data_IF_316886780155
#
_entry.id   IF_316886780155
#
_cell.length_a   1.000
_cell.length_b   1.000
_cell.length_c   1.000
_cell.angle_alpha   90.00
_cell.angle_beta   90.00
_cell.angle_gamma   90.00
#
_symmetry.space_group_name_H-M   'P 1'
#
loop_
_entity.id
_entity.type
_entity.pdbx_description
1 polymer ?
#
# COMPACT_ATOMS: atom_id res chain seq x y z
N UNK A 1 57.67 18.63 -6.71
CA UNK A 1 57.49 19.54 -7.86
C UNK A 1 56.47 19.08 -8.87
N UNK A 2 56.53 17.75 -9.72
CA UNK A 2 55.47 17.36 -10.74
C UNK A 2 54.11 16.67 -10.16
N UNK A 3 54.60 16.10 -8.94
CA UNK A 3 53.12 15.56 -8.03
C UNK A 3 52.71 16.66 -7.73
N UNK A 4 52.76 17.98 -7.55
CA UNK A 4 52.13 19.19 -6.85
C UNK A 4 51.71 19.32 -7.87
N UNK A 5 52.13 19.84 -9.10
CA UNK A 5 51.57 20.18 -9.83
C UNK A 5 50.52 19.24 -10.55
N UNK A 6 50.51 18.25 -10.57
CA UNK A 6 49.34 17.25 -11.05
C UNK A 6 47.90 17.40 -10.16
N UNK A 7 48.46 17.31 -8.36
CA UNK A 7 47.27 17.79 -7.72
C UNK A 7 46.68 19.21 -7.92
N UNK A 8 47.25 19.77 -7.68
CA UNK A 8 46.96 21.40 -8.76
C UNK A 8 45.59 21.27 -9.52
N UNK A 9 45.93 20.30 -11.00
CA UNK A 9 45.14 20.71 -11.94
C UNK A 9 44.15 19.48 -11.59
N UNK A 10 44.12 18.74 -11.13
CA UNK A 10 43.18 17.32 -10.69
C UNK A 10 41.96 18.72 -9.87
N UNK A 11 42.68 19.13 -9.21
CA UNK A 11 41.53 20.18 -8.20
C UNK A 11 41.31 21.16 -8.84
N UNK A 12 41.59 21.51 -9.65
CA UNK A 12 40.88 22.96 -10.15
C UNK A 12 39.97 21.96 -11.71
N UNK A 13 40.37 20.96 -11.65
CA UNK A 13 39.69 20.22 -12.37
C UNK A 13 37.97 19.54 -11.96
N UNK A 14 38.15 19.36 -10.62
CA UNK A 14 37.20 19.15 -9.96
C UNK A 14 36.11 20.30 -9.57
N UNK A 15 36.95 20.91 -9.68
CA UNK A 15 36.15 22.72 -8.70
C UNK A 15 35.58 23.58 -10.58
N UNK A 16 36.13 22.88 -11.21
CA UNK A 16 35.35 23.91 -12.52
C UNK A 16 34.72 22.83 -13.13
N UNK A 17 34.19 21.81 -11.97
CA UNK A 17 32.94 20.53 -12.59
C UNK A 17 33.72 19.94 -14.58
N UNK A 18 34.64 20.35 -14.80
CA UNK A 18 35.52 19.48 -15.69
C UNK A 18 35.74 17.79 -15.65
N UNK A 19 36.07 17.67 -14.20
CA UNK A 19 36.42 16.21 -14.09
C UNK A 19 34.91 15.93 -13.16
N UNK A 20 33.56 15.19 -13.31
CA UNK A 20 32.95 14.96 -12.60
C UNK A 20 32.65 14.05 -11.28
N UNK A 21 33.46 14.06 -10.47
CA UNK A 21 33.81 13.10 -9.30
C UNK A 21 33.86 13.84 -7.79
N UNK A 22 33.71 13.29 -6.99
CA UNK A 22 33.18 14.02 -5.56
C UNK A 22 34.28 14.65 -4.81
N UNK A 23 34.64 15.10 -4.58
CA UNK A 23 35.65 16.27 -4.00
C UNK A 23 36.51 15.13 -2.90
N UNK A 24 35.78 14.17 -2.25
CA UNK A 24 36.64 13.36 -1.11
C UNK A 24 37.78 12.34 -1.89
N UNK A 25 37.89 12.32 -2.88
CA UNK A 25 38.48 11.65 -3.85
C UNK A 25 39.72 12.71 -4.18
N UNK A 26 40.13 13.51 -3.71
CA UNK A 26 41.10 13.92 -3.56
C UNK A 26 42.60 13.62 -2.53
N UNK A 27 41.84 13.16 -1.71
CA UNK A 27 42.47 11.98 -0.87
C UNK A 27 43.77 11.41 -0.93
N UNK A 28 43.17 10.37 -2.24
CA UNK A 28 44.23 9.65 -2.58
C UNK A 28 45.21 9.95 -3.60
N UNK A 29 44.60 11.04 -4.62
CA UNK A 29 45.23 11.71 -5.20
C UNK A 29 46.40 12.84 -4.68
N UNK A 30 46.38 13.00 -3.34
CA UNK A 30 47.36 13.70 -2.35
C UNK A 30 48.18 12.47 -1.64
N UNK A 31 47.96 11.35 -1.30
CA UNK A 31 48.79 10.55 -0.98
C UNK A 31 49.56 9.15 -1.50
N UNK A 32 48.67 8.83 -2.75
CA UNK A 32 49.18 8.24 -3.65
C UNK A 32 49.57 9.12 -4.94
N UNK A 33 51.31 9.21 -5.17
CA UNK A 33 51.86 10.19 -6.62
C UNK A 33 51.49 8.84 -7.66
N UNK A 34 51.03 9.64 -8.62
CA UNK A 34 50.67 8.54 -10.14
C UNK A 34 49.23 7.56 -10.03
N UNK A 35 49.53 7.16 -9.33
CA UNK A 35 48.13 5.91 -9.15
C UNK A 35 47.04 6.99 -8.91
N UNK A 36 46.83 7.61 -7.98
CA UNK A 36 45.88 8.41 -7.22
C UNK A 36 45.25 9.47 -8.64
N UNK A 37 45.84 10.21 -9.14
CA UNK A 37 45.33 10.70 -10.67
C UNK A 37 44.62 9.88 -11.27
N UNK A 38 45.56 8.58 -11.44
CA UNK A 38 44.98 7.61 -12.76
C UNK A 38 43.65 6.68 -12.48
N UNK A 39 43.47 6.89 -10.86
CA UNK A 39 42.22 6.33 -10.87
C UNK A 39 41.10 7.32 -10.83
N UNK A 40 41.04 8.66 -10.03
CA UNK A 40 40.41 10.19 -10.72
C UNK A 40 40.07 9.98 -12.25
N UNK A 41 40.99 9.95 -12.93
CA UNK A 41 40.35 10.24 -14.40
C UNK A 41 40.04 8.84 -15.04
N UNK A 42 40.14 7.49 -14.81
CA UNK A 42 39.17 6.31 -15.06
C UNK A 42 37.85 6.18 -14.14
N UNK A 43 37.87 6.74 -12.77
CA UNK A 43 36.64 6.89 -12.72
C UNK A 43 35.62 8.35 -12.82
N UNK A 44 36.67 9.42 -13.98
CA UNK A 44 35.47 10.42 -14.84
C UNK A 44 35.15 9.45 -16.02
N UNK A 45 35.85 9.15 -16.85
CA UNK A 45 35.92 7.87 -17.70
C UNK A 45 34.97 7.20 -18.13
N UNK A 46 34.66 6.34 -16.63
CA UNK A 46 33.60 5.49 -16.14
C UNK A 46 32.23 5.97 -16.39
N UNK A 47 32.58 6.89 -15.15
CA UNK A 47 31.18 8.11 -15.24
C UNK A 47 30.63 8.65 -16.63
N UNK A 48 31.51 9.51 -17.36
CA UNK A 48 31.14 9.53 -18.64
C UNK A 48 30.45 8.70 -20.03
N UNK A 49 30.84 7.57 -19.98
CA UNK A 49 30.51 6.33 -20.57
C UNK A 49 29.60 6.24 -19.78
N UNK A 50 28.54 5.66 -18.75
CA UNK A 50 27.88 5.28 -17.86
C UNK A 50 27.24 6.34 -18.20
N UNK A 51 27.21 8.05 -18.14
CA UNK A 51 26.12 8.88 -18.48
C UNK A 51 25.65 8.87 -19.69
N UNK A 52 26.18 8.57 -20.89
CA UNK A 52 26.07 8.35 -22.23
C UNK A 52 24.46 7.21 -22.59
N UNK A 53 24.97 5.60 -21.60
CA UNK A 53 24.91 4.72 -21.43
C UNK A 53 23.09 4.61 -20.56
N UNK A 54 22.84 5.41 -19.83
CA UNK A 54 22.01 5.69 -18.53
C UNK A 54 20.72 6.30 -19.51
N UNK A 55 20.73 7.22 -20.42
CA UNK A 55 19.93 8.33 -21.08
C UNK A 55 19.15 7.14 -22.36
N UNK A 56 19.70 6.20 -23.03
CA UNK A 56 19.45 5.68 -23.76
C UNK A 56 18.64 4.28 -22.80
N UNK A 57 18.70 3.46 -21.93
CA UNK A 57 18.00 2.11 -21.52
C UNK A 57 16.75 2.81 -20.40
N UNK A 58 16.17 3.83 -19.84
CA UNK A 58 15.74 4.66 -19.51
C UNK A 58 14.45 4.61 -20.10
N UNK A 59 15.01 5.62 -21.47
CA UNK A 59 13.56 6.20 -22.31
C UNK A 59 13.18 5.04 -23.54
N UNK A 60 14.24 3.98 -23.95
CA UNK A 60 13.66 3.35 -24.79
C UNK A 60 12.43 2.14 -24.50
N UNK A 61 12.89 1.73 -22.62
CA UNK A 61 12.20 0.71 -21.87
C UNK A 61 10.51 1.47 -21.71
N UNK A 62 10.59 2.97 -21.64
CA UNK A 62 8.91 3.42 -21.84
C UNK A 62 8.58 3.76 -22.74
N UNK A 63 9.34 3.85 -23.98
CA UNK A 63 8.59 3.79 -25.27
C UNK A 63 8.11 2.54 -25.98
N UNK A 64 8.40 1.52 -25.30
CA UNK A 64 8.01 0.15 -25.51
C UNK A 64 6.56 0.11 -25.21
N UNK A 65 6.87 0.57 -23.92
CA UNK A 65 5.72 0.17 -23.12
C UNK A 65 4.39 1.05 -23.43
N UNK A 66 4.55 2.10 -23.92
CA UNK A 66 3.30 2.99 -24.77
C UNK A 66 2.98 2.18 -25.94
N UNK A 67 3.44 1.54 -27.08
CA UNK A 67 2.84 0.99 -28.22
C UNK A 67 2.21 -0.49 -28.38
N UNK A 68 2.75 -1.07 -26.55
CA UNK A 68 2.47 -2.79 -26.70
C UNK A 68 0.84 -2.09 -25.53
N UNK A 69 0.54 -0.77 -24.35
CA UNK A 69 -0.38 -0.77 -24.14
C UNK A 69 -2.00 -0.26 -25.44
N UNK A 70 -1.08 0.48 -26.76
CA UNK A 70 -2.04 0.98 -27.41
C UNK A 70 -2.94 -0.56 -28.20
N UNK A 71 -1.58 -1.59 -28.40
CA UNK A 71 -2.01 -2.92 -29.10
C UNK A 71 -2.93 -4.11 -28.23
N UNK A 72 -2.58 -4.21 -26.90
CA UNK A 72 -3.74 -4.80 -26.09
C UNK A 72 -4.83 -4.42 -25.72
N UNK A 73 -4.98 -2.88 -25.61
CA UNK A 73 -6.40 -2.10 -26.01
C UNK A 73 -7.10 -2.38 -27.28
N UNK A 74 -6.52 -2.29 -28.20
CA UNK A 74 -7.34 -2.79 -29.53
C UNK A 74 -7.62 -3.84 -29.60
N UNK A 75 -6.29 -5.10 -29.26
CA UNK A 75 -6.94 -6.43 -29.41
C UNK A 75 -8.25 -7.07 -28.48
N UNK A 76 -8.71 -6.49 -27.14
CA UNK A 76 -9.67 -6.69 -26.39
C UNK A 76 -10.65 -6.19 -27.23
N UNK A 77 -10.97 -5.69 -27.88
CA UNK A 77 -12.31 -5.23 -28.63
C UNK A 77 -12.94 -6.39 -29.38
N UNK A 78 -12.40 -7.48 -29.59
CA UNK A 78 -13.30 -8.49 -30.95
C UNK A 78 -13.20 -9.43 -29.77
N UNK A 79 -12.94 -10.05 -28.81
CA UNK A 79 -12.84 -11.70 -28.39
C UNK A 79 -14.00 -10.95 -26.75
N UNK A 80 -15.56 -11.30 -27.07
CA UNK A 80 -16.14 -11.72 -26.13
C UNK A 80 -16.19 -12.82 -25.86
N UNK A 81 -15.42 -13.24 -24.77
CA UNK A 81 -15.53 -14.73 -24.60
C UNK A 81 -15.06 -15.48 -23.42
N UNK A 82 -13.71 -15.07 -23.34
CA UNK A 82 -13.25 -15.25 -21.96
C UNK A 82 -12.78 -14.50 -21.22
N UNK A 83 -13.21 -13.39 -20.28
CA UNK A 83 -12.28 -12.36 -19.01
C UNK A 83 -12.11 -13.74 -18.32
N UNK A 84 -11.00 -14.29 -18.07
CA UNK A 84 -10.42 -15.11 -17.18
C UNK A 84 -9.67 -14.11 -15.96
N UNK A 85 -10.01 -14.03 -14.86
CA UNK A 85 -10.01 -13.32 -13.76
C UNK A 85 -8.36 -13.57 -13.81
N UNK A 86 -7.75 -12.02 -13.29
CA UNK A 86 -6.63 -11.64 -13.36
C UNK A 86 -5.47 -12.61 -12.21
N UNK A 87 -6.09 -13.17 -11.22
CA UNK A 87 -5.70 -14.33 -10.49
C UNK A 87 -5.83 -15.30 -10.94
N UNK A 88 -6.46 -16.22 -12.12
CA UNK A 88 -6.45 -16.98 -12.41
C UNK A 88 -5.51 -17.36 -13.65
N UNK A 89 -5.58 -15.77 -14.31
CA UNK A 89 -4.32 -15.60 -15.52
C UNK A 89 -3.13 -15.59 -14.45
N UNK A 90 -2.43 -15.65 -13.63
CA UNK A 90 -1.05 -15.94 -13.07
C UNK A 90 -0.96 -17.47 -12.76
N UNK A 91 -1.56 -18.27 -12.31
CA UNK A 91 -1.73 -19.48 -12.56
C UNK A 91 -1.51 -20.34 -13.45
N UNK A 92 -2.54 -20.02 -14.30
CA UNK A 92 -2.58 -20.81 -15.71
C UNK A 92 -1.76 -20.51 -17.04
N UNK A 93 -1.50 -19.30 -16.98
CA UNK A 93 -0.18 -18.84 -18.17
C UNK A 93 0.61 -19.25 -18.34
N UNK A 94 1.64 -18.67 -19.63
CA UNK A 94 2.88 -19.04 -20.03
C UNK A 94 3.52 -17.50 -19.31
N UNK A 95 4.88 -18.37 -18.49
CA UNK A 95 5.91 -17.22 -17.48
C UNK A 95 5.66 -16.09 -17.96
N UNK A 96 6.40 -15.74 -19.17
CA UNK A 96 6.00 -14.22 -19.86
C UNK A 96 4.98 -13.60 -19.77
N UNK A 97 3.69 -14.34 -20.20
CA UNK A 97 2.70 -13.80 -19.61
C UNK A 97 2.06 -13.04 -18.44
N UNK A 98 2.87 -14.32 -17.43
CA UNK A 98 2.37 -13.36 -16.09
C UNK A 98 3.10 -12.71 -15.82
N UNK A 99 4.25 -12.52 -15.87
CA UNK A 99 5.45 -11.52 -16.31
C UNK A 99 5.01 -9.73 -16.51
N UNK A 100 4.27 -10.46 -17.62
CA UNK A 100 3.65 -8.96 -18.24
C UNK A 100 2.42 -8.25 -17.29
N UNK A 101 1.79 -9.39 -16.87
CA UNK A 101 0.31 -9.05 -16.40
C UNK A 101 0.63 -7.95 -15.19
N UNK A 102 1.32 -8.67 -13.95
CA UNK A 102 2.20 -7.72 -13.36
C UNK A 102 3.09 -6.86 -13.28
N UNK A 103 3.45 -6.54 -14.35
CA UNK A 103 4.31 -5.34 -14.38
C UNK A 103 2.88 -4.64 -15.02
N UNK A 104 1.82 -4.79 -15.77
CA UNK A 104 0.76 -3.72 -16.04
C UNK A 104 0.40 -3.46 -15.22
N UNK A 105 -0.01 -4.50 -13.72
CA UNK A 105 -0.49 -4.04 -12.18
C UNK A 105 -0.15 -3.29 -11.86
N UNK A 106 1.95 -3.21 -11.73
CA UNK A 106 2.70 -2.16 -11.52
C UNK A 106 2.20 -0.68 -11.84
N UNK A 107 1.83 -0.77 -13.10
CA UNK A 107 1.93 0.75 -13.77
C UNK A 107 0.72 1.52 -13.74
N UNK A 108 -0.26 0.37 -13.56
CA UNK A 108 -1.65 0.71 -12.89
C UNK A 108 -1.89 1.78 -11.98
N UNK A 109 -2.71 1.40 -11.10
CA UNK A 109 -2.96 1.67 -9.45
C UNK A 109 -2.34 0.21 -8.96
N UNK A 110 -0.91 -0.26 -8.07
CA UNK A 110 -0.57 -1.23 -7.70
C UNK A 110 -1.97 -1.05 -6.11
N UNK A 111 -2.12 -0.40 -5.92
CA UNK A 111 -3.31 -0.58 -4.26
C UNK A 111 -4.69 -1.04 -4.69
N UNK A 112 -4.91 -1.18 -5.86
CA UNK A 112 -6.04 -2.16 -5.96
C UNK A 112 -6.01 -3.42 -6.35
N UNK A 113 -4.79 -3.65 -6.51
CA UNK A 113 -4.39 -5.19 -6.63
C UNK A 113 -3.17 -5.45 -5.68
N UNK A 114 -3.81 -5.27 -4.38
CA UNK A 114 -2.62 -6.04 -2.78
C UNK A 114 -2.97 -7.65 -2.91
N UNK A 115 -4.28 -7.62 -2.91
CA UNK A 115 -4.42 -9.34 -3.18
C UNK A 115 -3.68 -9.82 -4.36
N UNK A 116 -3.83 -9.51 -5.41
CA UNK A 116 -3.03 -10.21 -6.49
C UNK A 116 -1.44 -10.22 -5.64
N UNK A 117 -0.94 -8.69 -5.75
CA UNK A 117 0.58 -8.86 -5.38
C UNK A 117 0.81 -10.26 -4.20
N UNK A 118 -0.40 -10.41 -3.47
CA UNK A 118 0.19 -11.14 -2.23
C UNK A 118 0.27 -12.48 -2.89
N UNK A 119 -0.87 -12.92 -3.77
CA UNK A 119 -0.88 -14.29 -4.79
C UNK A 119 0.14 -14.63 -5.42
N UNK A 120 0.78 -13.39 -6.06
CA UNK A 120 1.79 -13.35 -7.30
C UNK A 120 3.31 -13.55 -6.24
N UNK A 121 3.79 -13.03 -4.80
CA UNK A 121 4.79 -13.61 -3.84
C UNK A 121 4.63 -15.24 -3.78
N UNK A 122 3.87 -15.95 -4.17
CA UNK A 122 3.37 -17.36 -3.65
C UNK A 122 3.73 -18.24 -5.44
N UNK A 123 4.03 -17.10 -6.58
CA UNK A 123 4.44 -17.96 -7.69
C UNK A 123 5.46 -18.83 -8.07
N UNK A 124 5.60 -19.81 -8.63
CA UNK A 124 6.93 -20.73 -9.28
C UNK A 124 8.13 -19.70 -9.85
N UNK A 125 7.65 -18.96 -10.76
CA UNK A 125 8.51 -17.87 -11.58
C UNK A 125 8.97 -16.91 -10.59
N UNK A 126 10.13 -17.11 -10.49
CA UNK A 126 11.29 -16.03 -9.57
C UNK A 126 11.10 -14.13 -10.05
N UNK A 127 10.68 -14.18 -11.34
CA UNK A 127 10.84 -12.54 -11.90
C UNK A 127 9.36 -12.01 -11.54
N UNK A 128 7.86 -12.98 -11.87
CA UNK A 128 6.93 -12.21 -10.89
C UNK A 128 6.87 -12.31 -9.43
N UNK A 129 7.97 -13.07 -8.70
CA UNK A 129 8.08 -12.85 -7.39
C UNK A 129 8.48 -11.88 -6.69
N UNK A 130 9.73 -11.38 -7.90
CA UNK A 130 10.48 -10.19 -7.73
C UNK A 130 9.68 -8.93 -7.80
N UNK A 131 8.84 -8.88 -8.65
CA UNK A 131 8.06 -8.09 -9.26
C UNK A 131 7.23 -7.31 -8.40
N UNK A 132 5.78 -8.54 -7.80
CA UNK A 132 5.44 -8.61 -6.32
C UNK A 132 5.68 -7.87 -5.50
N UNK A 133 7.17 -8.55 -4.59
CA UNK A 133 7.87 -8.12 -3.91
C UNK A 133 7.90 -6.32 -4.04
N UNK A 134 8.95 -6.06 -5.05
CA UNK A 134 9.14 -4.98 -5.04
C UNK A 134 8.03 -3.69 -5.13
N UNK A 135 6.56 -4.32 -5.86
CA UNK A 135 5.59 -3.46 -5.95
C UNK A 135 5.20 -3.19 -4.32
N UNK A 136 5.01 -4.19 -3.89
CA UNK A 136 4.56 -4.43 -2.03
C UNK A 136 5.23 -3.28 -0.96
N UNK A 137 6.99 -3.55 -1.41
CA UNK A 137 7.71 -2.12 -0.85
C UNK A 137 7.35 -0.87 -1.03
N UNK A 138 7.50 -0.79 -2.27
CA UNK A 138 6.81 0.58 -2.74
C UNK A 138 5.74 1.06 -2.09
N UNK A 139 4.81 0.05 -2.25
CA UNK A 139 3.48 0.84 -1.43
C UNK A 139 3.50 0.91 -0.23
N UNK A 140 3.99 0.09 0.49
CA UNK A 140 4.29 0.00 2.03
C UNK A 140 5.07 1.13 2.13
N UNK A 141 6.09 1.95 1.33
CA UNK A 141 7.13 3.17 1.51
C UNK A 141 6.25 4.30 1.29
N UNK A 142 5.05 4.44 0.19
CA UNK A 142 3.95 5.54 -0.31
C UNK A 142 3.05 5.41 1.36
N UNK A 143 2.61 4.30 2.38
CA UNK A 143 1.72 4.56 3.21
C UNK A 143 2.44 5.00 4.35
N UNK A 144 3.55 4.33 4.99
CA UNK A 144 4.39 4.81 5.66
C UNK A 144 4.87 6.31 5.94
N UNK A 145 5.22 6.59 4.33
CA UNK A 145 5.43 8.45 4.24
C UNK A 145 4.31 9.13 4.61
N UNK A 146 2.97 8.61 4.42
CA UNK A 146 1.62 9.72 4.81
C UNK A 146 1.05 9.53 5.90
N UNK A 147 1.41 7.94 6.62
CA UNK A 147 1.39 8.24 8.07
C UNK A 147 1.95 8.83 8.88
N UNK A 148 3.56 9.38 8.64
CA UNK A 148 4.44 10.17 9.22
C UNK A 148 4.07 11.52 9.33
N UNK A 149 3.23 11.71 7.85
CA UNK A 149 2.91 12.73 7.24
C UNK A 149 1.35 13.23 7.93
N UNK A 150 0.65 12.29 8.53
CA UNK A 150 -0.41 12.65 9.46
C UNK A 150 -0.17 12.86 10.98
N UNK A 151 0.72 11.61 11.06
CA UNK A 151 1.39 11.74 12.62
C UNK A 151 1.66 13.33 13.24
N UNK A 152 2.47 13.86 11.88
CA UNK A 152 3.01 15.13 12.31
C UNK A 152 2.26 16.41 12.69
N UNK A 153 1.51 16.10 11.57
CA UNK A 153 0.23 17.18 11.47
C UNK A 153 -0.92 17.11 12.90
N UNK A 154 -1.12 16.31 12.77
CA UNK A 154 -1.88 15.60 14.64
C UNK A 154 -1.09 15.91 15.48
N UNK A 155 0.68 15.58 16.00
CA UNK A 155 1.14 16.26 16.77
C UNK A 155 0.84 18.06 16.60
N UNK A 156 1.07 18.66 15.76
CA UNK A 156 1.17 19.89 15.58
C UNK A 156 -0.66 20.75 15.94
N UNK A 157 -1.16 19.88 15.41
CA UNK A 157 -3.05 20.66 16.00
C UNK A 157 -3.99 19.08 16.12
N UNK A 158 -3.24 18.90 17.51
CA UNK A 158 -4.35 17.58 17.80
C UNK A 158 -5.57 17.64 18.08
N UNK A 159 -6.34 18.94 18.54
CA UNK A 159 -7.69 19.44 18.32
C UNK A 159 -8.56 19.62 17.21
N UNK A 160 -7.61 19.69 15.73
CA UNK A 160 -7.89 19.67 14.85
C UNK A 160 -9.13 19.03 13.78
N UNK A 161 -10.09 19.15 13.55
CA UNK A 161 -11.35 17.78 13.35
C UNK A 161 -10.82 17.81 11.81
N UNK A 162 -10.33 18.57 11.29
CA UNK A 162 -10.05 18.28 9.55
C UNK A 162 -9.12 17.07 9.65
N UNK A 163 -8.22 17.75 10.25
CA UNK A 163 -6.67 16.94 10.33
C UNK A 163 -7.31 14.97 11.23
N UNK A 164 -7.65 15.14 12.11
CA UNK A 164 -8.00 13.69 12.79
C UNK A 164 -9.28 13.17 12.10
N UNK A 165 -9.87 13.71 11.17
CA UNK A 165 -10.95 12.89 9.96
C UNK A 165 -10.00 12.33 8.88
N UNK A 166 -8.74 13.56 8.04
CA UNK A 166 -7.93 12.95 7.01
C UNK A 166 -7.41 11.61 7.95
N UNK A 167 -6.69 11.56 9.38
CA UNK A 167 -6.06 10.55 9.83
C UNK A 167 -6.60 9.00 9.85
N UNK A 168 -8.14 9.17 10.33
CA UNK A 168 -8.76 8.01 10.76
C UNK A 168 -9.24 7.70 9.52
N UNK A 169 -9.50 8.41 8.23
CA UNK A 169 -9.68 7.87 6.84
C UNK A 169 -8.49 7.15 6.42
N UNK A 170 -7.97 7.52 6.76
CA UNK A 170 -6.49 6.85 6.10
C UNK A 170 -6.00 5.73 6.76
N UNK A 171 -5.99 5.78 8.14
CA UNK A 171 -6.18 4.93 8.90
C UNK A 171 -7.20 3.81 8.65
N UNK A 172 -8.35 3.60 8.52
CA UNK A 172 -9.17 2.29 8.55
C UNK A 172 -8.97 1.98 6.56
N UNK A 173 -8.08 2.67 5.81
CA UNK A 173 -8.01 2.31 4.57
C UNK A 173 -6.31 1.63 4.37
N UNK A 174 -5.47 2.37 5.11
CA UNK A 174 -4.20 1.65 5.52
C UNK A 174 -4.38 0.36 5.90
N UNK A 175 -4.89 0.34 7.32
CA UNK A 175 -5.34 -1.11 7.57
C UNK A 175 -6.36 -2.16 6.61
N UNK A 176 -7.10 -1.84 6.17
CA UNK A 176 -7.81 -2.41 5.29
C UNK A 176 -7.09 -3.14 4.44
N UNK A 177 -5.80 -2.55 3.65
CA UNK A 177 -5.19 -3.08 2.61
C UNK A 177 -4.26 -4.32 2.87
N UNK A 178 -3.71 -4.65 4.30
CA UNK A 178 -3.91 -5.95 5.11
C UNK A 178 -2.24 -6.15 4.23
N UNK A 179 -1.29 -5.08 4.04
CA UNK A 179 0.23 -4.92 3.96
C UNK A 179 0.86 -5.00 4.86
N UNK A 180 0.41 -5.17 6.24
CA UNK A 180 1.32 -4.95 7.33
C UNK A 180 1.03 -6.48 7.84
N UNK A 181 2.51 -6.37 8.52
CA UNK A 181 2.17 -8.00 9.25
C UNK A 181 1.48 -7.72 10.57
N UNK A 182 1.59 -9.03 10.98
CA UNK A 182 0.46 -9.17 12.09
C UNK A 182 0.61 -8.21 13.56
N UNK A 183 2.25 -8.52 14.09
CA UNK A 183 2.68 -7.50 14.68
C UNK A 183 2.30 -6.24 14.62
N UNK A 184 2.70 -5.22 13.76
CA UNK A 184 3.08 -4.03 13.00
C UNK A 184 1.32 -3.56 13.16
N UNK A 185 0.43 -4.62 12.38
CA UNK A 185 -1.15 -4.36 11.92
C UNK A 185 -1.58 -4.20 13.58
N UNK A 186 -1.17 -4.90 15.00
CA UNK A 186 -1.78 -4.73 16.09
C UNK A 186 -1.67 -3.68 16.37
N UNK A 187 -0.08 -3.09 16.30
CA UNK A 187 0.49 -1.60 17.17
C UNK A 187 -0.46 -0.92 16.22
N UNK A 188 -0.94 -0.54 15.02
CA UNK A 188 -1.30 0.50 14.30
C UNK A 188 -3.14 0.33 14.68
N UNK A 189 -3.80 -0.71 14.54
CA UNK A 189 -4.93 -1.27 15.09
C UNK A 189 -4.92 -0.15 16.82
N UNK A 190 -4.10 -0.22 17.33
CA UNK A 190 -4.41 0.18 19.10
C UNK A 190 -4.01 1.63 18.65
N UNK A 191 -3.23 1.72 17.98
CA UNK A 191 -3.02 3.53 17.69
C UNK A 191 -4.55 4.23 16.97
N UNK A 192 -5.10 3.27 15.82
CA UNK A 192 -6.65 3.85 15.46
C UNK A 192 -7.56 3.63 16.45
N UNK A 193 -7.44 2.73 17.27
CA UNK A 193 -8.37 2.65 18.82
C UNK A 193 -8.29 4.11 19.55
N UNK A 194 -7.22 4.90 19.64
CA UNK A 194 -6.96 5.98 20.06
C UNK A 194 -7.64 7.14 19.60
N UNK A 195 -7.14 6.97 18.76
CA UNK A 195 -7.86 8.30 16.94
C UNK A 195 -9.32 8.41 17.17
N UNK A 196 -10.03 7.10 17.25
CA UNK A 196 -11.13 6.98 16.85
C UNK A 196 -12.12 7.31 18.22
N UNK A 197 -11.10 6.75 19.83
CA UNK A 197 -11.75 7.44 21.01
C UNK A 197 -11.76 8.44 21.18
N UNK A 198 -11.08 9.66 20.66
CA UNK A 198 -10.68 10.62 20.80
C UNK A 198 -11.86 11.42 20.18
N UNK A 199 -12.23 11.07 18.36
CA UNK A 199 -13.00 11.48 17.71
C UNK A 199 -14.30 11.34 18.22
N UNK A 200 -14.67 9.98 19.14
CA UNK A 200 -16.06 9.46 19.43
C UNK A 200 -16.67 10.98 20.62
N UNK A 201 -15.53 11.56 21.37
CA UNK A 201 -15.26 12.34 22.45
C UNK A 201 -15.63 13.76 22.08
N UNK A 202 -15.32 14.27 20.60
CA UNK A 202 -15.54 15.56 20.32
C UNK A 202 -17.07 15.20 19.53
N UNK A 203 -17.40 14.40 18.73
CA UNK A 203 -18.72 14.03 18.22
C UNK A 203 -18.89 12.45 17.76
N UNK A 204 -20.33 12.28 18.37
CA UNK A 204 -20.23 10.65 18.47
C UNK A 204 -21.27 10.14 17.09
N UNK A 205 -20.64 10.00 15.75
CA UNK A 205 -21.39 9.48 14.80
C UNK A 205 -21.27 8.01 14.55
N UNK A 206 -22.49 7.87 13.47
CA UNK A 206 -22.18 6.36 13.65
C UNK A 206 -20.98 6.02 12.69
N UNK A 207 -20.45 6.56 11.87
CA UNK A 207 -19.37 6.04 10.91
C UNK A 207 -18.26 5.43 11.90
N UNK A 208 -17.77 6.68 12.78
CA UNK A 208 -16.41 6.60 13.65
C UNK A 208 -17.24 5.27 14.35
N UNK A 209 -17.98 4.90 15.11
CA UNK A 209 -18.53 3.55 15.87
C UNK A 209 -18.45 2.66 15.35
N UNK A 210 -19.11 1.86 14.17
CA UNK A 210 -19.05 1.37 12.71
C UNK A 210 -17.17 0.75 12.90
N UNK A 211 -16.16 2.00 12.19
CA UNK A 211 -14.84 1.88 12.18
C UNK A 211 -14.32 1.02 13.85
N UNK A 212 -14.56 1.69 14.74
CA UNK A 212 -14.25 1.26 16.28
C UNK A 212 -15.14 -0.14 16.62
N UNK A 213 -16.15 -0.48 16.32
CA UNK A 213 -16.63 -2.08 16.75
C UNK A 213 -15.28 -2.75 15.91
N UNK A 214 -15.35 -2.23 14.28
CA UNK A 214 -14.53 -3.61 13.18
C UNK A 214 -13.09 -3.42 14.14
N UNK A 215 -12.43 -2.40 14.38
CA UNK A 215 -11.05 -1.75 14.92
C UNK A 215 -10.92 -3.27 16.11
N UNK A 216 -11.89 -2.84 17.04
CA UNK A 216 -12.22 -3.92 18.38
C UNK A 216 -11.71 -4.89 18.24
N UNK A 217 -12.89 -5.97 16.83
CA UNK A 217 -13.08 -7.07 16.92
C UNK A 217 -12.18 -7.70 16.24
N UNK A 218 -10.77 -7.04 15.24
CA UNK A 218 -9.58 -7.41 14.84
C UNK A 218 -8.57 -7.20 15.93
N UNK A 219 -8.72 -6.48 16.99
CA UNK A 219 -7.87 -6.48 18.03
C UNK A 219 -8.13 -7.82 19.08
N UNK A 220 -9.43 -8.44 18.77
CA UNK A 220 -9.81 -9.11 19.94
C UNK A 220 -10.41 -8.84 20.93
N UNK A 221 -10.61 -7.21 20.76
CA UNK A 221 -11.48 -7.10 22.14
C UNK A 221 -13.10 -6.89 21.77
N UNK A 222 -13.91 -7.80 22.47
CA UNK A 222 -15.64 -8.15 22.21
C UNK A 222 -15.81 -7.44 23.10
N UNK A 223 -15.33 -7.45 24.28
CA UNK A 223 -15.95 -6.98 25.40
C UNK A 223 -15.73 -5.07 25.09
N UNK A 224 -15.64 -4.02 24.95
CA UNK A 224 -15.22 -3.20 24.41
C UNK A 224 -16.15 -3.19 23.43
N UNK A 225 -15.74 -3.82 21.92
CA UNK A 225 -16.44 -4.28 20.91
C UNK A 225 -18.49 -3.85 21.26
N UNK A 226 -18.77 -5.03 22.16
CA UNK A 226 -20.16 -4.97 22.42
C UNK A 226 -20.65 -3.74 23.54
N UNK A 227 -20.15 -3.03 24.12
CA UNK A 227 -20.57 -2.03 24.72
C UNK A 227 -20.28 -0.69 23.55
N UNK A 228 -20.12 -0.90 22.74
CA UNK A 228 -20.20 0.51 21.21
C UNK A 228 -21.55 -0.56 20.37
N UNK A 229 -21.50 -1.47 20.87
CA UNK A 229 -22.57 -2.03 19.88
C UNK A 229 -23.79 -1.95 20.32
N UNK A 230 -24.34 -1.72 21.73
CA UNK A 230 -25.14 -1.28 22.57
C UNK A 230 -25.23 0.10 22.35
N UNK A 231 -24.37 1.09 22.37
CA UNK A 231 -24.76 2.57 22.00
C UNK A 231 -25.12 2.32 20.10
N UNK A 232 -25.15 1.88 19.46
CA UNK A 232 -25.02 1.61 18.25
C UNK A 232 -26.57 1.21 18.28
N UNK A 233 -26.76 0.10 18.93
CA UNK A 233 -28.18 -0.44 18.98
C UNK A 233 -29.43 0.86 19.63
N UNK A 234 -28.65 1.43 20.72
CA UNK A 234 -29.95 2.61 20.87
C UNK A 234 -29.70 3.67 20.02
N UNK A 235 -29.02 4.11 19.50
CA UNK A 235 -29.20 5.45 18.46
C UNK A 235 -29.76 5.20 17.01
N UNK A 236 -29.47 3.69 16.80
CA UNK A 236 -29.42 3.71 15.25
C UNK A 236 -29.75 2.69 15.10
N UNK A 237 -30.57 1.97 15.80
CA UNK A 237 -31.46 0.27 15.75
C UNK A 237 -31.63 0.26 13.85
N UNK A 238 -32.29 1.44 13.52
CA UNK A 238 -33.18 0.65 11.99
C UNK A 238 -32.54 0.95 11.46
N UNK A 239 -30.95 1.53 11.64
CA UNK A 239 -29.82 1.68 10.55
C UNK A 239 -29.11 0.15 10.07
N UNK A 240 -29.07 -0.35 9.12
CA UNK A 240 -28.56 -1.52 8.28
C UNK A 240 -27.20 -1.68 9.01
N UNK A 241 -26.20 -1.24 9.24
CA UNK A 241 -24.82 -1.01 9.94
C UNK A 241 -24.50 -1.96 11.24
N UNK A 242 -25.85 -1.42 12.09
CA UNK A 242 -26.08 -2.09 13.44
C UNK A 242 -26.16 -3.58 13.20
N UNK A 243 -27.19 -4.48 12.18
CA UNK A 243 -27.03 -5.84 12.23
C UNK A 243 -26.64 -6.44 11.23
N UNK A 244 -25.71 -5.59 10.31
CA UNK A 244 -24.48 -6.38 9.96
C UNK A 244 -23.20 -6.61 11.04
N UNK A 245 -22.83 -4.89 11.78
CA UNK A 245 -21.70 -5.55 12.79
C UNK A 245 -22.80 -6.65 14.09
N UNK A 246 -23.41 -6.36 14.30
CA UNK A 246 -24.09 -7.49 14.90
C UNK A 246 -24.34 -8.82 14.59
N UNK A 247 -24.10 -9.31 13.40
CA UNK A 247 -24.06 -10.76 12.94
C UNK A 247 -22.56 -11.32 12.84
N UNK A 248 -22.03 -10.30 12.11
CA UNK A 248 -20.48 -10.40 12.50
C UNK A 248 -19.56 -10.71 13.66
N UNK A 249 -20.04 -9.49 14.25
CA UNK A 249 -20.17 -10.29 15.87
C UNK A 249 -20.65 -11.47 16.55
N UNK A 250 -21.37 -11.68 16.07
CA UNK A 250 -21.91 -13.32 16.29
C UNK A 250 -21.01 -14.20 16.01
N UNK A 251 -20.76 -14.18 15.12
CA UNK A 251 -19.86 -14.78 13.62
C UNK A 251 -18.69 -14.93 14.49
N UNK A 252 -18.00 -13.93 14.53
CA UNK A 252 -16.35 -14.07 15.28
C UNK A 252 -16.67 -14.82 16.66
N UNK A 253 -17.60 -14.40 17.64
CA UNK A 253 -17.80 -14.85 18.72
C UNK A 253 -18.31 -16.36 18.73
N UNK A 254 -18.84 -17.06 17.52
CA UNK A 254 -18.96 -18.78 17.15
C UNK A 254 -20.23 -18.58 18.22
N UNK A 255 -21.41 -17.40 18.47
CA UNK A 255 -22.36 -17.48 18.92
C UNK A 255 -23.82 -17.67 17.95
N UNK A 256 -23.81 -18.94 17.26
CA UNK A 256 -24.59 -19.71 16.44
C UNK A 256 -26.36 -19.42 16.67
N UNK A 257 -26.30 -19.33 18.32
CA UNK A 257 -27.80 -19.36 18.47
C UNK A 257 -28.37 -18.01 18.59
N UNK A 258 -27.55 -17.02 18.68
CA UNK A 258 -27.72 -15.18 19.29
C UNK A 258 -27.66 -14.87 17.81
N UNK A 259 -27.01 -15.65 16.62
CA UNK A 259 -26.89 -15.19 15.38
C UNK A 259 -28.11 -15.31 14.85
N UNK A 260 -28.67 -16.74 14.69
CA UNK A 260 -30.29 -17.11 14.40
C UNK A 260 -30.97 -16.07 14.62
N UNK A 261 -31.28 -15.47 15.73
CA UNK A 261 -32.04 -14.59 16.61
C UNK A 261 -31.84 -13.46 16.06
N UNK A 262 -31.03 -12.76 15.99
CA UNK A 262 -30.53 -11.46 15.37
C UNK A 262 -31.17 -11.21 14.14
N UNK A 263 -30.98 -12.48 12.83
CA UNK A 263 -31.51 -12.84 11.98
C UNK A 263 -33.09 -12.71 12.29
N UNK A 264 -33.42 -13.57 12.67
CA UNK A 264 -34.80 -13.79 12.89
C UNK A 264 -35.92 -12.18 13.57
N UNK A 265 -34.81 -11.90 14.29
CA UNK A 265 -35.30 -9.93 14.56
C UNK A 265 -35.07 -9.11 13.51
N UNK A 266 -34.39 -8.93 12.87
CA UNK A 266 -34.04 -8.20 11.78
C UNK A 266 -35.12 -8.49 10.82
N UNK A 267 -35.82 -9.52 10.29
CA UNK A 267 -36.75 -10.00 9.51
C UNK A 267 -38.19 -9.44 10.13
N UNK A 268 -38.28 -9.74 11.47
CA UNK A 268 -39.18 -9.49 12.00
C UNK A 268 -39.60 -7.22 11.85
N UNK A 269 -38.19 -7.17 11.68
CA UNK A 269 -38.33 -5.64 12.11
C UNK A 269 -38.34 -4.77 10.76
N UNK A 270 -38.46 -5.88 9.65
CA UNK A 270 -38.66 -5.27 8.11
C UNK A 270 -37.59 -3.99 8.00
N UNK A 271 -35.93 -4.79 8.59
CA UNK A 271 -34.89 -4.03 8.29
C UNK A 271 -34.70 -3.94 6.56
N UNK A 272 -34.59 -2.10 6.32
CA UNK A 272 -33.81 -2.36 4.81
C UNK A 272 -32.16 -2.43 4.95
N UNK A 273 -32.14 -3.64 3.81
CA UNK A 273 -30.44 -3.68 3.32
C UNK A 273 -30.57 -3.03 2.16
N UNK A 274 -29.23 -2.09 2.05
CA UNK A 274 -28.87 -1.67 0.35
C UNK A 274 -28.60 -3.21 -0.49
N UNK A 275 -27.69 -2.92 -1.22
CA UNK A 275 -27.12 -4.18 -2.60
C UNK A 275 -25.87 -4.97 -1.43
N UNK A 276 -25.20 -3.29 -1.10
CA UNK A 276 -23.81 -4.35 -0.36
C UNK A 276 -24.66 -5.01 0.97
N UNK A 277 -25.20 -4.41 1.31
CA UNK A 277 -25.50 -4.89 2.75
C UNK A 277 -26.21 -6.12 2.68
N UNK A 278 -26.98 -6.64 1.99
CA UNK A 278 -27.81 -8.39 1.37
C UNK A 278 -26.12 -8.67 0.84
N UNK A 279 -25.37 -8.42 0.04
CA UNK A 279 -24.28 -8.91 -0.35
C UNK A 279 -23.48 -9.81 1.35
N UNK A 280 -22.98 -8.78 1.77
CA UNK A 280 -22.37 -9.18 3.30
C UNK A 280 -23.13 -10.13 4.17
N UNK A 281 -25.00 -10.16 4.21
CA UNK A 281 -25.02 -11.14 5.04
C UNK A 281 -25.87 -12.29 4.02
N UNK A 282 -25.53 -12.15 2.56
CA UNK A 282 -25.89 -13.37 2.07
C UNK A 282 -26.17 -14.73 1.89
N UNK A 283 -24.48 -15.26 2.99
CA UNK A 283 -24.43 -16.52 3.59
C UNK A 283 -25.00 -16.87 4.41
N UNK A 284 -25.71 -15.69 5.24
CA UNK A 284 -26.75 -16.07 6.26
C UNK A 284 -28.45 -15.81 6.40
N UNK A 285 -28.49 -15.19 5.14
CA UNK A 285 -30.01 -15.24 5.17
C UNK A 285 -30.86 -16.36 4.80
N UNK A 286 -30.53 -16.60 3.17
CA UNK A 286 -30.64 -17.81 2.35
C UNK A 286 -30.25 -19.17 3.65
N UNK A 287 -29.59 -19.21 3.74
CA UNK A 287 -29.27 -20.42 5.19
C UNK A 287 -30.33 -20.91 6.41
#
# INVERSE_FOLDING_TARGET
LLHIICCILVWVGICTHIINVKKYLMFPVVFVPVWGVLCVLILHFQIWIQSDQRKEVGVEKMKVNEEIYKNIFQSGTEQEGNIVPLEEALIVNEPELRRELIMNVLNDNPEDYVELLKQARMNEDVEVVHYAITAMVELSKEYDSKLQELERLHQISPEDPEVMEQYCEFMEEYLSQGLLEEQIERVQRQRYEQLLEKKLKHQEDLHTCVCMVKNLMKLGDFGKAHEILQIIEKKWHRHEAYWILKVQYCVEQKQGEELKRTLDKMKKEHIYLSSKGREDLALWIDS
#
